data_IF_207884828039
#
_entry.id   IF_207884828039
#
_cell.length_a   1.000
_cell.length_b   1.000
_cell.length_c   1.000
_cell.angle_alpha   90.00
_cell.angle_beta   90.00
_cell.angle_gamma   90.00
#
_symmetry.space_group_name_H-M   'P 1'
#
loop_
_entity.id
_entity.type
_entity.pdbx_description
1 polymer ?
#
# COMPACT_ATOMS: atom_id res chain seq x y z
N UNK A 1 -9.21 24.39 -13.00
CA UNK A 1 -9.47 23.15 -13.75
C UNK A 1 -8.60 21.59 -13.56
N UNK A 2 -7.43 21.82 -13.14
CA UNK A 2 -6.51 20.60 -12.08
C UNK A 2 -7.10 20.87 -10.94
N UNK A 3 -7.31 21.38 -10.82
CA UNK A 3 -7.68 20.94 -9.01
C UNK A 3 -9.75 20.75 -8.49
N UNK A 4 -10.24 21.07 -9.47
CA UNK A 4 -11.57 20.22 -9.88
C UNK A 4 -11.90 18.94 -10.42
N UNK A 5 -11.15 18.54 -11.49
CA UNK A 5 -11.05 17.19 -11.59
C UNK A 5 -10.66 16.17 -11.00
N UNK A 6 -9.77 16.49 -9.33
CA UNK A 6 -9.00 16.21 -8.74
C UNK A 6 -9.84 16.25 -7.36
N UNK A 7 -10.75 16.54 -7.12
CA UNK A 7 -11.60 16.79 -6.06
C UNK A 7 -12.31 15.71 -5.27
N UNK A 8 -12.59 15.16 -6.62
CA UNK A 8 -13.79 13.70 -6.30
C UNK A 8 -12.77 12.48 -4.95
N UNK A 9 -11.48 12.51 -5.94
CA UNK A 9 -10.88 11.96 -5.39
C UNK A 9 -9.86 11.62 -4.11
N UNK A 10 -9.99 13.47 -3.89
CA UNK A 10 -9.76 13.84 -2.36
C UNK A 10 -11.13 13.14 -1.56
N UNK A 11 -12.13 13.42 -1.66
CA UNK A 11 -13.70 12.61 -1.56
C UNK A 11 -13.73 11.41 -1.09
N UNK A 12 -13.28 10.60 -2.37
CA UNK A 12 -12.80 9.13 -1.70
C UNK A 12 -11.75 8.83 -0.70
N UNK A 13 -10.55 9.78 -1.05
CA UNK A 13 -9.67 9.28 0.23
C UNK A 13 -9.89 9.36 1.66
N UNK A 14 -10.49 10.78 1.96
CA UNK A 14 -11.87 10.98 3.00
C UNK A 14 -12.62 10.25 3.43
N UNK A 15 -13.58 10.37 2.95
CA UNK A 15 -14.48 8.78 3.14
C UNK A 15 -14.26 7.47 2.98
N UNK A 16 -12.94 6.98 2.80
CA UNK A 16 -11.81 6.01 2.85
C UNK A 16 -11.44 5.88 4.43
N UNK A 17 -10.92 7.07 4.45
CA UNK A 17 -9.69 7.34 6.24
C UNK A 17 -11.23 7.25 6.97
N UNK A 18 -12.56 8.20 7.04
CA UNK A 18 -13.24 7.71 7.82
C UNK A 18 -13.71 6.23 8.08
N UNK A 19 -13.92 5.44 6.73
CA UNK A 19 -14.96 4.25 6.81
C UNK A 19 -13.45 3.24 7.98
N UNK A 20 -12.21 3.30 7.69
CA UNK A 20 -11.35 2.71 7.91
C UNK A 20 -10.99 3.14 9.40
N UNK A 21 -11.26 4.12 9.59
CA UNK A 21 -11.22 4.81 11.25
C UNK A 21 -11.99 4.18 12.23
N UNK A 22 -13.29 4.07 11.42
CA UNK A 22 -14.80 3.54 12.72
C UNK A 22 -13.95 1.82 11.94
N UNK A 23 -14.24 1.65 11.48
CA UNK A 23 -13.75 -0.25 11.33
C UNK A 23 -12.57 -0.48 11.97
N UNK A 24 -11.69 -0.38 12.54
CA UNK A 24 -10.75 -0.77 13.24
C UNK A 24 -11.00 -0.90 15.09
N UNK A 25 -12.22 -0.11 15.56
CA UNK A 25 -12.62 -0.18 17.29
C UNK A 25 -13.91 -1.08 16.46
N UNK A 26 -14.42 -1.22 15.57
CA UNK A 26 -15.41 -2.05 15.25
C UNK A 26 -14.51 -3.42 15.03
N UNK A 27 -13.51 -4.11 14.50
CA UNK A 27 -13.11 -5.17 14.25
C UNK A 27 -12.53 -5.52 16.28
N UNK A 28 -12.30 -4.45 16.68
CA UNK A 28 -11.46 -4.73 18.15
C UNK A 28 -12.30 -5.50 18.92
N UNK A 29 -14.23 -4.82 19.01
CA UNK A 29 -14.81 -5.60 19.39
C UNK A 29 -15.34 -6.63 19.36
N UNK A 30 -15.48 -7.04 17.96
CA UNK A 30 -15.30 -8.16 17.44
C UNK A 30 -14.25 -9.04 17.71
N UNK A 31 -13.40 -9.42 17.40
CA UNK A 31 -12.52 -9.92 17.33
C UNK A 31 -12.00 -10.10 19.29
N UNK A 32 -12.57 -9.36 20.09
CA UNK A 32 -12.50 -10.17 21.38
C UNK A 32 -13.28 -10.82 22.29
N UNK A 33 -14.10 -11.41 21.22
CA UNK A 33 -14.78 -12.93 20.92
C UNK A 33 -13.90 -13.94 20.62
N UNK A 34 -12.53 -13.94 20.47
CA UNK A 34 -11.74 -14.78 19.94
C UNK A 34 -10.85 -15.26 20.82
N UNK A 35 -10.79 -16.03 21.56
CA UNK A 35 -9.95 -16.26 22.81
C UNK A 35 -8.44 -15.92 22.75
N UNK A 36 -7.48 -16.30 21.31
CA UNK A 36 -6.18 -16.44 20.85
C UNK A 36 -6.27 -14.51 20.70
N UNK A 37 -7.48 -13.71 20.16
CA UNK A 37 -7.16 -12.38 20.17
C UNK A 37 -7.33 -11.84 21.81
N UNK A 38 -7.50 -12.13 22.51
CA UNK A 38 -7.48 -11.48 23.95
C UNK A 38 -6.29 -11.57 24.89
N UNK A 39 -5.09 -13.07 24.48
CA UNK A 39 -4.22 -13.22 25.05
C UNK A 39 -3.23 -12.32 24.27
N UNK A 40 -3.36 -11.59 22.89
CA UNK A 40 -2.16 -10.32 22.92
C UNK A 40 -2.17 -9.38 23.44
N UNK A 41 -0.99 -9.32 24.18
CA UNK A 41 -0.55 -8.47 24.69
C UNK A 41 1.16 -7.65 24.54
N UNK A 42 0.84 -6.03 24.70
CA UNK A 42 -0.09 -5.51 25.56
C UNK A 42 -0.85 -5.11 23.98
N UNK A 43 -1.51 -4.02 24.37
CA UNK A 43 -2.67 -3.61 23.64
C UNK A 43 -1.74 -2.89 22.46
N UNK A 44 -1.14 -2.24 22.41
CA UNK A 44 -0.64 -2.19 21.41
C UNK A 44 -0.14 -2.91 19.95
N UNK A 45 -0.01 -4.36 20.45
CA UNK A 45 0.08 -5.07 19.77
C UNK A 45 -1.18 -5.78 19.25
N UNK A 46 -2.75 -5.92 19.80
CA UNK A 46 -3.84 -5.91 19.42
C UNK A 46 -4.11 -4.65 17.93
N UNK A 47 -4.15 -3.51 17.95
CA UNK A 47 -3.71 -2.43 16.92
C UNK A 47 -2.97 -2.78 15.71
N UNK A 48 -1.44 -3.10 16.14
CA UNK A 48 -0.89 -3.64 15.11
C UNK A 48 -1.19 -4.59 14.36
N UNK A 49 -2.06 -5.90 15.07
CA UNK A 49 -2.87 -6.88 14.58
C UNK A 49 -4.27 -6.72 13.51
N UNK A 50 -4.85 -5.73 14.02
CA UNK A 50 -5.72 -4.64 13.25
C UNK A 50 -5.21 -4.40 12.18
N UNK A 51 -4.31 -3.43 12.35
CA UNK A 51 -3.72 -2.77 10.95
C UNK A 51 -3.25 -3.52 10.53
N UNK A 52 -2.80 -4.51 10.60
CA UNK A 52 -2.16 -5.53 8.67
C UNK A 52 -3.12 -6.43 8.66
N UNK A 53 -4.43 -6.82 9.56
CA UNK A 53 -5.49 -8.07 9.26
C UNK A 53 -6.37 -6.72 7.95
N UNK A 54 -6.44 -5.73 8.40
CA UNK A 54 -7.15 -4.51 7.28
C UNK A 54 -6.24 -4.58 6.05
N UNK A 55 -5.14 -4.32 6.60
CA UNK A 55 -4.37 -3.95 5.09
C UNK A 55 -3.97 -5.16 4.30
N UNK A 56 -3.87 -6.23 4.97
CA UNK A 56 -3.76 -7.15 4.78
C UNK A 56 -5.20 -7.81 3.73
N UNK A 57 -6.00 -7.40 4.02
CA UNK A 57 -7.46 -7.61 3.53
C UNK A 57 -7.81 -7.32 2.28
N UNK A 58 -7.59 -5.58 2.37
CA UNK A 58 -7.62 -4.84 1.39
C UNK A 58 -6.75 -4.75 0.25
N UNK A 59 -5.53 -5.02 0.66
CA UNK A 59 -4.47 -5.18 -0.79
C UNK A 59 -4.67 -6.70 -1.44
N UNK A 60 -4.73 -7.71 -0.68
CA UNK A 60 -5.55 -8.73 -1.29
C UNK A 60 -6.72 -9.08 -2.14
N UNK A 61 -7.87 -8.00 -1.77
CA UNK A 61 -8.79 -7.76 -2.63
C UNK A 61 -8.75 -6.91 -3.74
N UNK A 62 -7.68 -5.78 -3.89
CA UNK A 62 -7.24 -4.89 -4.57
C UNK A 62 -6.57 -5.52 -5.76
N UNK A 63 -5.65 -6.59 -5.19
CA UNK A 63 -4.68 -7.28 -6.00
C UNK A 63 -4.87 -7.54 -7.52
N UNK A 64 -5.86 -8.11 -7.54
CA UNK A 64 -6.11 -9.12 -9.21
C UNK A 64 -6.79 -7.68 -9.89
N UNK A 65 -7.07 -6.85 -9.52
CA UNK A 65 -7.65 -5.55 -10.26
C UNK A 65 -6.23 -4.34 -10.52
N UNK A 66 -5.24 -4.42 -9.83
CA UNK A 66 -3.65 -4.04 -9.72
C UNK A 66 -3.51 -4.58 -10.54
N UNK A 67 -3.30 -6.06 -10.99
CA UNK A 67 -2.86 -6.79 -12.01
C UNK A 67 -3.55 -6.73 -13.30
N UNK A 68 -4.60 -6.10 -13.42
CA UNK A 68 -5.16 -5.94 -14.52
C UNK A 68 -5.40 -4.90 -15.09
N UNK A 69 -4.89 -3.30 -13.83
CA UNK A 69 -3.96 -2.44 -14.86
C UNK A 69 -2.48 -2.41 -14.80
N UNK A 70 -2.05 -3.24 -14.49
CA UNK A 70 -0.58 -3.46 -14.90
C UNK A 70 -0.46 -4.28 -16.44
N UNK A 71 -1.33 -5.42 -16.30
CA UNK A 71 -1.61 -6.09 -17.75
C UNK A 71 -1.99 -5.12 -18.84
N UNK A 72 -2.72 -4.19 -18.88
CA UNK A 72 -3.55 -3.28 -19.50
C UNK A 72 -2.41 -2.43 -20.27
N UNK A 73 -1.67 -1.95 -19.33
CA UNK A 73 -0.27 -0.96 -19.40
C UNK A 73 0.57 -1.32 -20.41
N UNK A 74 1.23 -2.73 -19.90
CA UNK A 74 2.65 -3.50 -20.69
C UNK A 74 2.01 -4.08 -22.03
N UNK A 75 1.11 -4.50 -22.01
CA UNK A 75 0.48 -4.91 -23.58
C UNK A 75 -0.44 -3.96 -24.45
N UNK A 76 -0.98 -3.27 -23.86
CA UNK A 76 -1.82 -2.34 -24.50
C UNK A 76 -1.50 -1.20 -24.74
N UNK A 77 -0.69 -0.43 -23.91
CA UNK A 77 -0.30 1.09 -23.18
C UNK A 77 -0.85 1.64 -22.93
N UNK A 78 -2.62 0.89 -21.64
CA UNK A 78 -3.66 1.93 -21.74
C UNK A 78 -3.45 2.00 -20.32
N UNK A 79 -3.91 2.93 -19.65
CA UNK A 79 -3.80 3.78 -18.26
C UNK A 79 -5.24 4.08 -17.71
N UNK A 80 -6.08 3.34 -17.17
CA UNK A 80 -7.35 3.91 -16.91
C UNK A 80 -7.01 4.87 -15.09
N UNK A 81 -6.64 5.75 -15.87
CA UNK A 81 -6.29 6.90 -14.74
C UNK A 81 -7.45 7.04 -13.87
N UNK A 82 -8.95 6.99 -13.90
CA UNK A 82 -9.80 7.19 -12.73
C UNK A 82 -9.55 5.80 -11.66
N UNK A 83 -9.44 4.66 -12.25
CA UNK A 83 -9.04 3.68 -11.41
C UNK A 83 -8.28 3.41 -10.18
N UNK A 84 -7.07 4.08 -11.11
CA UNK A 84 -5.59 4.06 -10.50
C UNK A 84 -5.72 5.24 -9.61
N UNK A 85 -6.61 6.55 -9.79
CA UNK A 85 -6.64 7.09 -8.63
C UNK A 85 -7.36 7.11 -7.48
N UNK A 86 -8.50 6.39 -8.00
CA UNK A 86 -9.35 5.34 -6.64
C UNK A 86 -8.62 4.94 -6.04
N UNK A 87 -8.14 3.45 -6.55
CA UNK A 87 -7.14 2.38 -5.80
C UNK A 87 -6.43 3.09 -5.07
N UNK A 88 -5.68 4.14 -5.72
CA UNK A 88 -4.49 5.02 -4.27
C UNK A 88 -5.13 5.73 -3.59
N UNK A 89 -6.07 6.19 -3.59
CA UNK A 89 -7.14 6.93 -2.54
C UNK A 89 -7.58 5.88 -1.52
N UNK A 90 -7.69 4.56 -1.85
CA UNK A 90 -8.02 3.49 -0.92
C UNK A 90 -6.84 3.02 -0.40
N UNK A 91 -5.41 3.05 -1.17
CA UNK A 91 -4.52 2.72 0.00
C UNK A 91 -3.96 3.60 0.41
N UNK A 92 -3.78 5.01 0.47
CA UNK A 92 -2.78 5.89 0.69
C UNK A 92 -4.23 6.23 2.56
N UNK A 93 -5.46 6.23 2.22
CA UNK A 93 -6.38 6.32 3.67
C UNK A 93 -6.01 4.99 4.62
N UNK A 94 -5.64 3.61 4.11
CA UNK A 94 -5.55 2.84 5.38
C UNK A 94 -4.28 3.26 5.43
N UNK A 95 -2.90 3.66 5.50
CA UNK A 95 -1.57 4.18 5.90
C UNK A 95 -2.21 5.39 6.67
N UNK A 96 -2.80 6.37 6.53
CA UNK A 96 -2.97 7.12 6.78
C UNK A 96 -3.79 6.81 8.33
N UNK A 97 -4.98 6.09 8.21
CA UNK A 97 -5.46 5.83 9.51
C UNK A 97 -4.84 4.64 10.39
N UNK A 98 -3.36 3.74 10.01
CA UNK A 98 -2.81 3.30 10.76
C UNK A 98 -1.65 4.39 11.39
N UNK A 99 -1.18 5.14 11.26
CA UNK A 99 -0.78 6.12 11.93
C UNK A 99 -1.24 6.49 13.03
N UNK A 100 -2.57 6.77 12.84
CA UNK A 100 -3.98 7.47 14.42
C UNK A 100 -3.82 6.18 14.69
N UNK A 101 -3.86 5.24 14.30
CA UNK A 101 -4.77 3.85 15.18
C UNK A 101 -3.71 2.78 16.18
N UNK A 102 -2.23 3.10 15.30
CA UNK A 102 -1.33 2.17 16.08
C UNK A 102 -0.41 3.38 16.95
N UNK A 103 -0.48 2.69 18.04
CA UNK A 103 0.31 2.94 19.22
C UNK A 103 1.45 2.37 19.11
N UNK A 104 2.68 3.05 19.06
CA UNK A 104 4.26 2.93 19.20
C UNK A 104 4.74 1.79 17.74
N UNK A 105 3.92 2.68 17.17
CA UNK A 105 4.54 1.87 15.46
C UNK A 105 6.31 2.74 15.01
N UNK A 106 6.56 1.13 14.77
CA UNK A 106 8.32 1.76 14.30
C UNK A 106 8.30 2.60 13.31
N UNK A 107 9.33 3.10 13.56
CA UNK A 107 9.89 4.65 13.07
C UNK A 107 10.12 4.32 11.35
N UNK A 108 10.52 3.55 10.81
CA UNK A 108 10.80 3.15 9.43
C UNK A 108 9.06 2.78 9.13
N UNK A 109 8.22 2.77 9.75
CA UNK A 109 7.05 2.17 9.25
C UNK A 109 6.13 3.72 9.39
N UNK A 110 6.29 4.18 10.62
CA UNK A 110 5.94 5.57 10.38
C UNK A 110 6.67 6.35 9.04
N UNK A 111 7.87 6.49 8.75
CA UNK A 111 8.00 7.32 7.51
C UNK A 111 7.72 6.62 6.26
N UNK A 112 7.54 5.77 6.31
CA UNK A 112 6.78 4.91 4.86
C UNK A 112 5.60 5.20 4.53
N UNK A 113 4.63 4.87 5.72
CA UNK A 113 3.48 5.86 5.52
C UNK A 113 2.75 7.04 5.29
N UNK A 114 4.21 8.18 6.27
CA UNK A 114 3.55 9.09 5.75
C UNK A 114 4.38 9.90 4.60
N UNK A 115 5.67 9.12 3.75
CA UNK A 115 5.62 9.12 2.29
C UNK A 115 4.55 9.02 1.52
N UNK A 116 3.92 7.73 1.47
CA UNK A 116 2.96 6.90 1.41
C UNK A 116 2.00 8.58 0.55
N UNK A 117 1.58 9.19 2.35
CA UNK A 117 0.56 10.41 2.24
C UNK A 117 1.43 11.40 1.19
N UNK A 118 2.14 11.90 1.56
CA UNK A 118 2.82 12.68 0.58
C UNK A 118 3.10 12.51 -1.13
N UNK A 119 3.37 11.36 -1.44
CA UNK A 119 3.20 10.75 -2.73
C UNK A 119 1.66 10.96 -3.40
N UNK A 120 1.13 9.83 -2.52
CA UNK A 120 -0.60 10.21 -2.93
C UNK A 120 -1.07 12.03 -3.42
N UNK A 121 -0.64 12.52 -2.32
CA UNK A 121 -1.38 14.29 -2.64
C UNK A 121 -0.43 14.85 -3.42
N UNK A 122 1.08 14.49 -4.03
CA UNK A 122 1.96 14.85 -4.80
C UNK A 122 1.11 14.39 -5.91
N UNK A 123 0.66 13.36 -6.01
CA UNK A 123 0.05 12.51 -7.27
C UNK A 123 -0.64 13.41 -8.07
N UNK A 124 -2.01 13.87 -7.05
CA UNK A 124 -2.98 13.94 -7.64
C UNK A 124 -2.98 15.31 -8.11
N UNK A 125 -1.57 16.34 -7.03
CA UNK A 125 -1.83 17.63 -7.54
C UNK A 125 -1.13 18.01 -8.27
N UNK A 126 0.09 17.86 -8.42
CA UNK A 126 1.08 17.73 -9.54
C UNK A 126 1.58 17.17 -11.02
N UNK A 127 0.96 16.16 -10.71
CA UNK A 127 1.57 15.04 -11.78
C UNK A 127 0.26 14.86 -13.12
N UNK A 128 0.47 15.27 -14.21
CA UNK A 128 -0.30 14.47 -15.20
C UNK A 128 0.44 13.47 -15.49
N UNK A 129 -1.04 12.42 -15.36
CA UNK A 129 -0.16 11.08 -15.88
C UNK A 129 0.37 10.50 -17.64
N UNK A 130 1.06 11.26 -17.44
CA UNK A 130 1.32 10.93 -19.02
C UNK A 130 2.57 9.75 -19.14
N UNK A 131 2.87 9.04 -20.10
CA UNK A 131 3.57 8.01 -20.46
C UNK A 131 5.33 8.29 -20.05
N UNK A 132 5.88 9.36 -20.18
CA UNK A 132 7.21 9.98 -19.81
C UNK A 132 7.65 10.82 -19.00
N UNK A 133 6.41 10.60 -17.75
CA UNK A 133 6.77 10.99 -16.35
C UNK A 133 6.70 10.43 -15.15
N UNK A 134 7.76 10.95 -14.36
CA UNK A 134 7.85 10.42 -12.82
C UNK A 134 6.61 9.62 -12.18
N UNK A 135 5.38 9.92 -12.81
CA UNK A 135 4.06 9.38 -12.44
C UNK A 135 4.01 8.23 -12.84
N UNK A 136 4.78 7.32 -13.78
CA UNK A 136 4.95 6.06 -14.23
C UNK A 136 5.36 5.43 -13.45
N UNK A 137 6.60 5.08 -13.02
CA UNK A 137 7.14 4.19 -12.07
C UNK A 137 6.72 4.29 -10.52
N UNK A 138 5.88 5.70 -10.32
CA UNK A 138 5.29 5.91 -8.88
C UNK A 138 3.81 4.61 -9.05
N UNK A 139 3.34 4.91 -9.83
CA UNK A 139 2.06 3.86 -10.09
C UNK A 139 2.54 2.26 -10.65
N UNK A 140 3.71 2.41 -10.82
CA UNK A 140 3.72 0.98 -10.74
C UNK A 140 4.35 0.25 -9.51
N UNK A 141 5.38 1.38 -8.83
CA UNK A 141 5.51 1.16 -7.77
C UNK A 141 4.58 0.31 -6.48
N UNK A 142 3.46 1.74 -6.53
CA UNK A 142 2.23 1.70 -6.02
C UNK A 142 1.50 -0.08 -6.20
N UNK A 143 1.35 -0.42 -7.74
CA UNK A 143 0.60 -1.74 -7.94
C UNK A 143 1.65 -2.76 -7.64
N UNK A 144 2.62 -2.88 -7.27
CA UNK A 144 3.62 -3.86 -7.07
C UNK A 144 3.42 -4.15 -5.38
N UNK A 145 2.98 -2.99 -4.65
CA UNK A 145 3.25 -2.97 -3.28
C UNK A 145 1.70 -3.40 -3.00
N UNK A 146 0.93 -3.64 -3.66
CA UNK A 146 -0.57 -4.36 -3.52
C UNK A 146 -0.05 -6.27 -3.08
N UNK A 147 0.88 -6.51 -3.81
CA UNK A 147 1.44 -7.74 -3.38
C UNK A 147 2.01 -8.01 -1.94
N UNK A 148 2.17 -7.37 -1.62
CA UNK A 148 2.34 -6.89 0.54
C UNK A 148 1.16 -7.78 1.05
N UNK A 149 -0.15 -7.88 0.70
CA UNK A 149 -1.18 -8.87 1.12
C UNK A 149 -0.30 -9.82 1.93
N UNK A 150 0.15 -10.52 1.50
CA UNK A 150 0.78 -11.99 2.25
C UNK A 150 1.73 -11.83 3.56
N UNK A 151 2.82 -10.26 3.08
CA UNK A 151 3.76 -9.80 4.50
C UNK A 151 2.42 -9.29 5.58
N UNK A 152 1.67 -8.48 4.68
CA UNK A 152 0.38 -7.87 6.23
C UNK A 152 -0.60 -8.96 6.35
N UNK A 153 -1.41 -9.59 6.09
CA UNK A 153 -1.79 -11.09 6.61
C UNK A 153 -0.91 -11.86 7.55
N UNK A 154 0.41 -11.79 6.88
CA UNK A 154 1.30 -12.70 7.79
C UNK A 154 2.20 -12.00 9.14
N UNK A 155 2.17 -10.48 8.97
CA UNK A 155 2.59 -9.61 9.87
C UNK A 155 1.21 -9.87 11.07
N UNK A 156 -0.24 -10.00 10.52
CA UNK A 156 -1.22 -10.43 11.45
C UNK A 156 -1.26 -11.42 12.49
N UNK A 157 -1.74 -12.72 11.35
CA UNK A 157 -1.57 -13.77 11.75
C UNK A 157 -0.73 -14.86 12.78
N UNK A 158 0.84 -13.70 13.07
CA UNK A 158 1.70 -14.67 13.57
C UNK A 158 1.70 -14.70 15.12
N UNK A 159 0.70 -13.65 15.07
CA UNK A 159 -0.04 -13.05 16.77
C UNK A 159 -0.40 -14.33 17.29
N UNK A 160 -1.43 -15.21 16.57
CA UNK A 160 -2.63 -16.39 16.97
C UNK A 160 -2.12 -17.23 16.07
N UNK A 161 -1.65 -17.71 15.22
CA UNK A 161 -1.50 -19.31 14.78
C UNK A 161 -0.65 -20.01 15.09
N UNK A 162 -0.72 -20.93 15.24
CA UNK A 162 0.46 -21.97 15.85
C UNK A 162 1.96 -21.90 15.00
N UNK A 163 2.73 -22.55 15.56
CA UNK A 163 4.23 -22.24 14.85
C UNK A 163 4.22 -23.12 13.52
N UNK A 164 3.50 -24.48 13.63
CA UNK A 164 3.64 -25.42 12.09
C UNK A 164 2.84 -24.76 11.18
N UNK A 165 1.92 -23.70 11.43
CA UNK A 165 1.46 -23.30 9.90
C UNK A 165 1.93 -22.01 9.55
N UNK A 166 2.72 -21.04 10.97
CA UNK A 166 3.51 -19.96 10.77
C UNK A 166 4.84 -20.02 9.67
N UNK A 167 5.26 -21.00 10.14
CA UNK A 167 6.12 -21.27 9.14
C UNK A 167 6.21 -21.32 7.67
N UNK A 168 5.20 -22.29 7.35
CA UNK A 168 4.95 -22.63 5.96
C UNK A 168 4.12 -20.67 5.40
N UNK A 169 3.33 -20.12 6.52
CA UNK A 169 2.98 -19.04 5.90
C UNK A 169 4.28 -18.08 5.49
N UNK A 170 5.05 -17.74 6.59
CA UNK A 170 6.57 -17.11 6.69
C UNK A 170 7.00 -17.57 5.48
N UNK A 171 7.18 -18.71 4.90
CA UNK A 171 8.00 -18.81 3.14
C UNK A 171 7.27 -18.74 2.25
N UNK A 172 5.74 -18.59 2.38
CA UNK A 172 4.95 -18.54 0.90
C UNK A 172 5.31 -16.85 1.17
N UNK A 173 4.73 -16.04 1.81
CA UNK A 173 4.70 -14.70 2.13
C UNK A 173 6.86 -14.29 2.06
N UNK A 174 7.52 -14.55 1.73
CA UNK A 174 8.55 -14.57 1.36
C UNK A 174 9.09 -14.23 0.12
N UNK A 175 8.34 -15.77 -0.27
CA UNK A 175 8.88 -15.73 -1.81
C UNK A 175 7.90 -15.17 -2.97
N UNK A 176 7.00 -14.44 -2.33
CA UNK A 176 5.97 -14.10 -3.32
C UNK A 176 6.26 -12.42 -2.83
N UNK A 177 7.17 -12.24 -2.17
CA UNK A 177 7.53 -10.72 -1.38
C UNK A 177 8.98 -10.24 -1.98
N UNK A 178 9.36 -11.48 -2.20
CA UNK A 178 10.47 -11.10 -3.24
C UNK A 178 10.62 -11.05 -4.47
N UNK A 179 9.91 -12.06 -4.81
CA UNK A 179 9.67 -11.92 -6.60
C UNK A 179 8.83 -10.73 -7.23
N UNK A 180 7.89 -10.37 -5.65
CA UNK A 180 7.26 -9.34 -6.78
C UNK A 180 8.55 -8.04 -6.55
N UNK A 181 8.70 -8.03 -5.37
CA UNK A 181 10.43 -6.60 -5.07
C UNK A 181 11.18 -6.69 -6.39
N UNK A 182 11.52 -7.91 -6.51
CA UNK A 182 12.41 -8.27 -7.89
C UNK A 182 12.22 -7.56 -8.94
N UNK A 183 10.83 -8.20 -9.51
CA UNK A 183 10.17 -7.48 -10.55
C UNK A 183 9.93 -5.93 -10.84
N UNK A 184 9.61 -5.34 -9.34
CA UNK A 184 9.23 -4.02 -9.63
C UNK A 184 10.87 -3.22 -9.41
N UNK A 185 11.50 -3.35 -8.73
CA UNK A 185 13.34 -3.53 -8.72
C UNK A 185 13.62 -3.13 -10.01
N UNK A 186 13.51 -4.12 -10.89
CA UNK A 186 14.20 -4.81 -12.55
C UNK A 186 13.51 -3.46 -13.24
N UNK A 187 12.14 -3.53 -12.82
CA UNK A 187 11.44 -2.24 -13.79
C UNK A 187 11.45 -1.15 -13.80
N UNK A 188 11.78 -0.55 -12.56
CA UNK A 188 11.93 0.81 -11.88
C UNK A 188 13.45 1.04 -12.57
N UNK A 189 14.42 0.11 -12.03
CA UNK A 189 16.11 0.68 -13.27
C UNK A 189 15.69 0.88 -14.71
N UNK A 190 15.23 -0.30 -15.15
CA UNK A 190 14.84 0.08 -16.56
C UNK A 190 14.16 1.19 -17.20
N UNK A 191 13.23 1.70 -16.39
CA UNK A 191 12.48 2.87 -16.76
C UNK A 191 13.21 4.15 -16.20
N UNK A 192 13.74 4.10 -15.52
CA UNK A 192 14.84 5.41 -15.08
C UNK A 192 15.96 5.28 -16.12
N UNK A 193 16.36 4.38 -16.57
CA UNK A 193 17.25 3.77 -17.48
C UNK A 193 16.92 4.77 -18.72
N UNK A 194 16.39 4.15 -19.11
CA UNK A 194 15.02 4.51 -20.66
C UNK A 194 14.46 6.07 -20.58
N UNK A 195 14.25 6.50 -19.54
CA UNK A 195 13.80 7.86 -19.72
C UNK A 195 14.44 9.02 -19.62
N UNK A 196 13.77 9.89 -20.77
CA UNK A 196 14.29 11.45 -20.53
C UNK A 196 13.86 12.55 -19.21
N UNK A 197 13.64 11.74 -18.61
CA UNK A 197 13.33 12.49 -17.30
C UNK A 197 14.47 13.10 -16.89
N UNK A 198 14.56 14.32 -16.15
CA UNK A 198 15.64 15.16 -15.65
C UNK A 198 16.08 14.42 -14.74
N UNK A 199 17.67 14.60 -14.15
CA UNK A 199 19.05 13.61 -13.76
C UNK A 199 18.46 13.81 -12.39
N UNK A 200 18.21 14.97 -11.78
CA UNK A 200 17.99 15.53 -10.27
C UNK A 200 16.83 15.10 -9.91
N UNK A 201 15.76 14.82 -11.09
CA UNK A 201 14.03 14.27 -10.67
C UNK A 201 14.35 12.30 -10.06
N UNK A 202 15.16 11.92 -11.48
CA UNK A 202 15.94 10.47 -11.07
C UNK A 202 16.12 9.82 -9.87
N UNK A 203 17.57 10.85 -9.39
CA UNK A 203 18.09 10.88 -8.24
C UNK A 203 16.95 10.63 -6.79
N UNK A 204 16.27 12.32 -6.71
CA UNK A 204 15.43 11.95 -5.50
C UNK A 204 14.13 11.16 -5.55
N UNK A 205 13.80 11.04 -7.14
CA UNK A 205 13.10 9.56 -6.66
C UNK A 205 13.60 8.43 -6.12
N UNK A 206 14.89 8.22 -6.73
CA UNK A 206 15.55 6.81 -6.16
C UNK A 206 16.10 6.82 -4.49
N UNK A 207 16.22 8.45 -4.08
CA UNK A 207 16.29 8.05 -3.01
C UNK A 207 14.91 8.13 -2.17
N UNK A 208 13.63 8.18 -2.52
CA UNK A 208 12.79 7.97 -1.89
C UNK A 208 12.39 6.97 -1.55
N UNK A 209 12.58 5.93 -3.00
CA UNK A 209 11.67 4.74 -3.13
C UNK A 209 12.83 3.68 -2.31
N UNK A 210 14.36 4.32 -1.89
CA UNK A 210 14.81 3.23 -1.42
C UNK A 210 14.95 3.19 0.22
N UNK A 211 13.81 4.58 0.74
CA UNK A 211 13.30 4.57 2.15
C UNK A 211 12.56 4.02 2.87
#
# INVERSE_FOLDING_TARGET
MYIEENERYIYYYLIFSIWFYILYPFLDIILNNITKYKTINPKHKQQYFISNLVKGTILGLITPHSYFILYNYIFYNIWDLNEIKIMASLYASIDLVSLFQVNKMQTTTIVHHSMVQVFYIISLLCFNFNEHEISTPIVIYAIFSTFAYMVNAYLALRLILNVKYLKLFATISSIIYQFCCTLNWSYQCYYLYLSNINFIVKLIYSIVIMT
#
